data_IF_984413225959
#
_entry.id   IF_984413225959
#
_cell.length_a   1.000
_cell.length_b   1.000
_cell.length_c   1.000
_cell.angle_alpha   90.00
_cell.angle_beta   90.00
_cell.angle_gamma   90.00
#
_symmetry.space_group_name_H-M   'P 1'
#
loop_
_entity.id
_entity.type
_entity.pdbx_description
1 polymer ?
#
# COMPACT_ATOMS: atom_id res chain seq x y z
N UNK A 1 -19.06 34.36 27.79
CA UNK A 1 -17.84 34.36 27.18
C UNK A 1 -17.55 34.28 25.74
N UNK A 2 -17.10 35.79 25.34
CA UNK A 2 -16.45 36.08 24.13
C UNK A 2 -14.80 36.11 24.00
N UNK A 3 -14.34 35.23 22.88
CA UNK A 3 -12.87 35.64 22.79
C UNK A 3 -12.64 35.34 21.20
N UNK A 4 -12.48 36.61 20.32
CA UNK A 4 -11.94 36.30 19.33
C UNK A 4 -10.62 36.63 18.62
N UNK A 5 -9.88 36.07 17.18
CA UNK A 5 -8.78 36.78 16.70
C UNK A 5 -7.83 35.77 17.32
N UNK A 6 -6.94 34.93 16.79
CA UNK A 6 -5.96 34.55 16.18
C UNK A 6 -5.78 35.56 15.26
N UNK A 7 -4.33 36.20 15.13
CA UNK A 7 -3.35 36.78 14.90
C UNK A 7 -2.08 35.89 13.94
N UNK A 8 -2.36 35.58 13.02
CA UNK A 8 -1.33 34.65 12.03
C UNK A 8 -0.09 36.10 11.73
N UNK A 9 1.74 35.56 12.05
CA UNK A 9 2.76 36.18 11.75
C UNK A 9 3.44 35.25 11.03
N UNK A 10 3.75 35.32 9.69
CA UNK A 10 4.74 34.87 8.70
C UNK A 10 6.08 36.10 9.21
N UNK A 11 7.08 34.34 9.68
CA UNK A 11 8.15 34.93 9.06
C UNK A 11 9.22 34.38 8.63
N UNK A 12 9.38 34.21 7.20
CA UNK A 12 10.44 33.76 6.65
C UNK A 12 11.72 34.04 6.98
N UNK A 13 12.96 33.40 7.34
CA UNK A 13 13.82 33.67 6.88
C UNK A 13 15.03 32.57 6.02
N UNK A 14 15.76 33.44 5.52
CA UNK A 14 16.49 32.72 4.84
C UNK A 14 18.09 32.95 5.01
N UNK A 15 18.45 31.60 6.10
CA UNK A 15 20.26 32.03 5.92
C UNK A 15 21.17 31.17 4.89
N UNK A 16 21.89 31.54 4.20
CA UNK A 16 23.12 30.99 3.52
C UNK A 16 24.06 30.86 4.00
N UNK A 17 24.41 29.57 3.49
CA UNK A 17 25.44 28.79 4.61
C UNK A 17 26.78 28.21 3.23
N UNK A 18 27.68 28.76 2.80
CA UNK A 18 28.99 28.39 1.85
C UNK A 18 29.80 27.48 2.58
N UNK A 19 29.34 25.84 2.10
CA UNK A 19 30.23 24.84 2.63
C UNK A 19 31.27 24.27 1.90
N UNK A 20 32.58 25.20 1.59
CA UNK A 20 33.60 24.48 1.16
C UNK A 20 33.69 22.76 1.44
N UNK A 21 33.96 22.17 0.54
CA UNK A 21 35.36 21.21 0.48
C UNK A 21 35.83 20.80 -0.74
N UNK A 22 37.31 20.65 -1.07
CA UNK A 22 38.20 20.84 -2.15
C UNK A 22 38.28 19.10 -2.15
N UNK A 23 37.79 18.72 -3.49
CA UNK A 23 37.95 17.37 -3.89
C UNK A 23 38.92 17.09 -5.15
N UNK A 24 40.13 17.52 -5.26
CA UNK A 24 41.21 17.97 -6.28
C UNK A 24 41.72 16.81 -7.15
N UNK A 25 40.93 16.07 -8.42
CA UNK A 25 41.64 16.26 -9.76
C UNK A 25 41.69 16.29 -11.12
N UNK A 26 42.14 16.81 -11.84
CA UNK A 26 42.64 16.98 -12.91
C UNK A 26 43.93 17.55 -13.69
N UNK A 27 44.73 17.54 -14.44
CA UNK A 27 44.55 17.82 -15.44
C UNK A 27 45.09 16.22 -17.02
N UNK A 28 44.88 16.28 -18.13
CA UNK A 28 44.21 16.72 -18.82
C UNK A 28 44.61 16.66 -20.74
N UNK A 29 43.68 16.35 -21.56
CA UNK A 29 43.61 16.33 -22.82
C UNK A 29 44.61 15.18 -23.90
N UNK A 30 44.25 15.42 -24.71
CA UNK A 30 43.64 16.11 -25.76
C UNK A 30 42.47 14.89 -27.37
N UNK A 31 42.16 15.33 -28.41
CA UNK A 31 41.34 14.66 -29.23
C UNK A 31 42.13 14.66 -30.27
N UNK A 32 41.21 13.72 -31.64
CA UNK A 32 40.60 15.02 -32.08
C UNK A 32 39.26 13.87 -33.18
N UNK A 33 38.29 14.38 -33.85
CA UNK A 33 37.56 14.32 -34.52
C UNK A 33 36.97 13.21 -35.37
N UNK A 34 35.15 13.26 -35.78
CA UNK A 34 34.63 13.29 -36.75
C UNK A 34 33.21 13.80 -36.85
N UNK A 35 32.51 14.03 -37.56
CA UNK A 35 31.40 14.44 -38.24
C UNK A 35 30.95 14.32 -38.93
N UNK A 36 29.02 14.04 -39.86
CA UNK A 36 28.69 14.50 -39.47
C UNK A 36 26.92 13.67 -39.51
N UNK A 37 25.85 14.47 -39.09
CA UNK A 37 24.38 14.33 -39.50
C UNK A 37 23.49 13.34 -40.09
N UNK A 38 22.51 13.70 -38.43
CA UNK A 38 21.16 13.27 -39.16
C UNK A 38 20.16 12.75 -39.37
N UNK A 39 18.61 12.74 -38.90
CA UNK A 39 17.50 12.11 -39.26
C UNK A 39 17.17 11.22 -38.43
N UNK A 40 15.84 11.54 -37.22
CA UNK A 40 14.33 11.21 -37.69
C UNK A 40 14.17 10.47 -37.35
N UNK A 41 12.70 9.82 -37.22
CA UNK A 41 12.16 8.66 -36.53
C UNK A 41 12.44 7.01 -36.74
N UNK A 42 12.54 6.26 -35.78
CA UNK A 42 12.10 4.76 -36.10
C UNK A 42 10.87 4.58 -35.23
N UNK A 43 9.83 3.79 -35.77
CA UNK A 43 8.40 3.26 -35.20
C UNK A 43 9.62 1.43 -35.28
N UNK A 44 8.85 1.22 -34.55
CA UNK A 44 9.20 -0.74 -34.47
C UNK A 44 8.21 -1.24 -33.28
N UNK A 45 7.43 -1.65 -33.45
CA UNK A 45 6.68 -2.55 -32.91
C UNK A 45 6.43 -2.71 -31.48
N UNK A 46 4.91 -2.99 -31.13
CA UNK A 46 4.50 -3.97 -30.01
C UNK A 46 4.94 -5.52 -30.14
N UNK A 47 5.57 -6.18 -28.82
CA UNK A 47 5.80 -7.36 -28.79
C UNK A 47 4.84 -7.69 -27.07
N UNK A 48 3.71 -8.63 -27.13
CA UNK A 48 2.99 -9.11 -25.94
C UNK A 48 3.75 -8.97 -24.59
N UNK A 49 2.75 -8.22 -24.04
CA UNK A 49 2.59 -8.08 -22.48
C UNK A 49 1.49 -9.10 -22.42
N UNK A 50 1.57 -10.45 -21.66
CA UNK A 50 0.53 -11.09 -21.50
C UNK A 50 -0.54 -10.59 -21.15
N UNK A 51 -1.82 -10.65 -21.78
CA UNK A 51 -3.08 -10.73 -21.68
C UNK A 51 -3.25 -10.69 -19.66
N UNK A 52 -2.82 -10.04 -18.56
CA UNK A 52 -3.06 -10.29 -17.79
C UNK A 52 -5.13 -10.97 -17.45
N UNK A 53 -5.45 -12.01 -17.31
CA UNK A 53 -6.06 -12.52 -17.31
C UNK A 53 -6.62 -12.03 -15.54
N UNK A 54 -7.60 -10.54 -15.70
CA UNK A 54 -8.35 -10.34 -15.10
C UNK A 54 -9.48 -11.09 -14.35
N UNK A 55 -9.22 -12.09 -13.15
CA UNK A 55 -10.10 -12.60 -12.08
C UNK A 55 -11.07 -11.75 -11.94
N UNK A 56 -12.31 -12.47 -12.09
CA UNK A 56 -13.71 -11.34 -12.33
C UNK A 56 -13.52 -10.33 -10.80
N UNK A 57 -13.62 -9.24 -10.65
CA UNK A 57 -13.86 -8.78 -9.46
C UNK A 57 -14.89 -9.08 -8.63
N UNK A 58 -14.70 -9.35 -7.04
CA UNK A 58 -15.66 -9.20 -5.69
C UNK A 58 -16.97 -8.19 -6.23
N UNK A 59 -18.07 -8.81 -5.70
CA UNK A 59 -19.01 -7.58 -6.03
C UNK A 59 -18.93 -7.01 -4.59
N UNK A 60 -19.81 -6.08 -5.00
CA UNK A 60 -19.62 -5.12 -3.65
C UNK A 60 -20.57 -5.60 -2.36
N UNK A 61 -21.79 -6.65 -2.74
CA UNK A 61 -22.69 -7.43 -2.18
C UNK A 61 -21.99 -8.62 -1.27
N UNK A 62 -20.94 -9.25 -2.34
CA UNK A 62 -20.06 -10.26 -1.58
C UNK A 62 -18.83 -9.15 -0.60
N UNK A 63 -18.46 -8.33 -1.17
CA UNK A 63 -17.33 -7.68 -0.13
C UNK A 63 -17.94 -7.15 0.80
N UNK A 64 -19.31 -6.79 1.24
CA UNK A 64 -19.42 -6.24 2.29
C UNK A 64 -19.99 -7.34 3.25
N UNK A 65 -20.69 -8.71 2.72
CA UNK A 65 -21.00 -10.03 3.68
C UNK A 65 -19.51 -10.11 4.43
N UNK A 66 -17.88 -9.89 3.16
CA UNK A 66 -17.01 -10.84 3.57
C UNK A 66 -16.30 -9.84 4.85
N UNK A 67 -16.17 -8.61 4.28
CA UNK A 67 -16.28 -7.53 5.52
C UNK A 67 -16.82 -7.05 6.60
N UNK A 68 -17.94 -7.87 7.27
CA UNK A 68 -18.91 -8.33 8.08
C UNK A 68 -18.53 -9.49 8.94
N UNK A 69 -18.05 -10.56 8.04
CA UNK A 69 -17.64 -11.99 8.49
C UNK A 69 -16.61 -11.49 9.47
N UNK A 70 -15.36 -10.59 8.64
CA UNK A 70 -14.15 -10.40 8.94
C UNK A 70 -13.93 -9.24 10.34
N UNK A 71 -15.02 -8.71 10.34
CA UNK A 71 -15.63 -7.86 12.04
C UNK A 71 -15.84 -8.74 12.70
N UNK A 72 -16.31 -9.85 12.32
CA UNK A 72 -17.24 -10.75 13.50
C UNK A 72 -16.01 -11.56 14.15
N UNK A 73 -15.37 -11.70 13.29
CA UNK A 73 -14.27 -13.32 13.40
C UNK A 73 -12.96 -12.53 14.15
N UNK A 74 -12.82 -11.06 14.19
CA UNK A 74 -11.85 -10.37 14.53
C UNK A 74 -12.33 -10.35 15.72
N UNK A 75 -13.48 -10.04 16.46
CA UNK A 75 -14.02 -9.74 17.33
C UNK A 75 -14.50 -10.72 18.29
N UNK A 76 -14.66 -12.05 17.43
CA UNK A 76 -15.33 -13.57 18.45
C UNK A 76 -14.02 -13.90 18.81
N UNK A 77 -12.70 -13.78 18.04
CA UNK A 77 -11.54 -14.55 17.87
C UNK A 77 -10.42 -14.18 18.72
N UNK A 78 -10.90 -12.33 19.04
CA UNK A 78 -9.48 -11.88 19.71
C UNK A 78 -8.35 -11.88 18.87
N UNK A 79 -8.51 -11.64 17.07
CA UNK A 79 -7.36 -11.78 16.46
C UNK A 79 -6.24 -10.43 16.55
N UNK A 80 -7.03 -9.37 17.29
CA UNK A 80 -5.85 -8.41 17.54
C UNK A 80 -6.48 -7.53 18.53
N UNK A 81 -5.84 -6.44 19.58
CA UNK A 81 -6.26 -5.73 20.58
C UNK A 81 -6.72 -4.48 19.62
N UNK A 82 -6.59 -4.09 18.69
CA UNK A 82 -6.95 -2.58 17.86
C UNK A 82 -8.37 -2.76 17.50
N UNK A 83 -9.03 -1.86 17.89
CA UNK A 83 -10.35 -1.41 17.90
C UNK A 83 -10.54 -1.18 16.64
N UNK A 84 -12.02 -1.72 15.78
CA UNK A 84 -12.42 -2.16 14.73
C UNK A 84 -12.42 -0.55 13.61
N UNK A 85 -12.63 0.72 14.04
CA UNK A 85 -12.40 1.76 12.82
C UNK A 85 -10.70 2.11 12.67
N UNK A 86 -10.15 1.38 13.88
CA UNK A 86 -8.19 1.05 13.47
C UNK A 86 -8.05 -0.01 12.47
N UNK A 87 -8.66 -0.55 11.80
CA UNK A 87 -8.33 -1.58 10.68
C UNK A 87 -9.31 -1.41 9.22
N UNK A 88 -8.87 -1.76 8.52
CA UNK A 88 -9.05 -1.85 6.76
C UNK A 88 -8.91 -3.00 6.72
N UNK A 89 -10.06 -2.91 5.33
CA UNK A 89 -10.31 -4.46 5.02
C UNK A 89 -10.16 -4.59 3.20
N UNK A 90 -9.16 -5.14 3.05
CA UNK A 90 -9.35 -5.69 1.50
C UNK A 90 -9.72 -7.11 1.09
N UNK A 91 -10.42 -6.74 0.17
CA UNK A 91 -11.55 -8.12 0.02
C UNK A 91 -11.22 -8.70 -1.66
N UNK A 92 -10.49 -9.45 -1.60
CA UNK A 92 -10.26 -10.62 -3.35
C UNK A 92 -11.08 -11.30 -3.04
N UNK A 93 -10.93 -12.32 -4.73
CA UNK A 93 -11.35 -13.74 -4.43
C UNK A 93 -9.84 -14.59 -4.40
N UNK A 94 -10.02 -15.60 -3.47
CA UNK A 94 -9.01 -16.63 -3.40
C UNK A 94 -9.39 -17.37 -4.52
N UNK A 95 -10.00 -18.15 -4.49
CA UNK A 95 -10.48 -18.96 -5.89
C UNK A 95 -11.93 -19.08 -6.11
N UNK A 96 -12.65 -19.47 -6.48
CA UNK A 96 -14.44 -19.87 -6.93
C UNK A 96 -14.91 -19.99 -6.03
N UNK A 97 -14.65 -20.70 -4.87
CA UNK A 97 -15.27 -21.33 -3.32
C UNK A 97 -14.89 -20.37 -2.48
N UNK A 98 -13.81 -19.52 -1.92
CA UNK A 98 -13.30 -19.00 -1.03
C UNK A 98 -12.69 -16.98 -1.78
N UNK A 99 -13.25 -16.22 -0.60
CA UNK A 99 -12.91 -14.93 -0.55
C UNK A 99 -11.91 -14.85 0.38
N UNK A 100 -10.77 -14.00 0.04
CA UNK A 100 -9.70 -13.65 1.04
C UNK A 100 -10.21 -12.12 1.63
N UNK A 101 -9.75 -11.95 2.92
CA UNK A 101 -9.60 -10.82 3.54
C UNK A 101 -8.60 -10.39 4.24
N UNK A 102 -7.93 -9.36 3.40
CA UNK A 102 -6.24 -8.83 4.20
C UNK A 102 -7.19 -7.78 5.37
N UNK A 103 -6.67 -7.89 6.70
CA UNK A 103 -7.03 -7.28 7.24
C UNK A 103 -5.44 -5.90 8.01
N UNK A 104 -5.54 -4.80 7.49
CA UNK A 104 -4.53 -4.23 8.03
C UNK A 104 -4.79 -2.79 9.26
N UNK A 105 -3.66 -2.19 9.71
CA UNK A 105 -3.98 -1.39 10.62
C UNK A 105 -4.27 -0.36 10.01
N UNK A 106 -5.22 0.61 10.35
CA UNK A 106 -5.46 2.00 9.84
C UNK A 106 -4.94 3.15 10.13
N UNK A 107 -3.59 3.57 10.23
CA UNK A 107 -3.00 4.30 11.01
C UNK A 107 -3.28 6.26 10.53
N UNK A 108 -4.53 6.36 11.44
CA UNK A 108 -5.07 8.04 11.50
C UNK A 108 -4.65 8.35 12.32
N UNK A 109 -4.66 9.83 12.67
CA UNK A 109 -4.50 10.47 13.97
C UNK A 109 -5.27 9.80 15.40
N UNK A 110 -6.41 9.59 15.06
CA UNK A 110 -6.99 8.89 16.32
C UNK A 110 -6.70 7.14 16.93
N UNK A 111 -6.21 6.85 15.18
CA UNK A 111 -5.71 4.96 15.81
C UNK A 111 -3.82 4.87 16.09
N UNK A 112 -2.62 6.21 16.02
CA UNK A 112 -1.75 6.49 16.21
C UNK A 112 -1.12 5.78 14.58
N UNK A 113 0.37 5.34 15.09
CA UNK A 113 0.99 4.70 13.89
C UNK A 113 1.61 5.62 12.84
N UNK A 114 2.22 5.07 12.41
CA UNK A 114 2.89 5.76 10.65
C UNK A 114 1.77 5.78 9.23
N UNK A 115 1.33 7.19 9.33
CA UNK A 115 0.22 7.21 8.31
C UNK A 115 0.97 6.88 6.92
N UNK A 116 2.29 6.29 6.49
CA UNK A 116 2.76 6.10 5.28
C UNK A 116 2.48 4.28 5.65
N UNK A 117 2.55 3.47 6.10
CA UNK A 117 2.14 2.23 6.20
C UNK A 117 1.21 1.81 7.16
N UNK A 118 0.83 0.88 6.29
CA UNK A 118 -0.51 -0.08 6.92
C UNK A 118 -0.29 -1.70 7.28
N UNK A 119 0.32 -1.70 8.53
CA UNK A 119 0.95 -2.75 8.87
C UNK A 119 0.06 -4.22 8.71
N UNK A 120 0.10 -5.21 8.34
CA UNK A 120 -1.19 -6.49 8.15
C UNK A 120 -0.95 -6.97 9.60
N UNK A 121 -2.43 -7.17 9.97
CA UNK A 121 -2.81 -7.72 11.23
C UNK A 121 -2.97 -9.25 10.93
N UNK A 122 -3.89 -9.78 9.91
CA UNK A 122 -4.33 -11.20 9.52
C UNK A 122 -4.80 -10.95 8.44
N UNK A 123 -5.16 -12.32 7.53
CA UNK A 123 -5.59 -12.87 6.31
C UNK A 123 -6.58 -13.87 7.15
N UNK A 124 -7.62 -13.41 6.42
CA UNK A 124 -8.87 -14.37 6.28
C UNK A 124 -9.23 -15.19 4.71
N UNK A 125 -9.21 -16.48 5.12
CA UNK A 125 -9.92 -17.13 4.33
C UNK A 125 -11.81 -17.48 4.61
N UNK A 126 -12.41 -17.36 3.65
CA UNK A 126 -14.01 -16.97 4.19
C UNK A 126 -14.56 -17.98 2.82
N UNK A 127 -15.43 -19.55 2.94
CA UNK A 127 -15.79 -20.10 2.12
C UNK A 127 -17.20 -19.30 1.92
N UNK A 128 -17.54 -19.03 0.43
CA UNK A 128 -18.96 -18.52 0.04
C UNK A 128 -19.86 -18.71 0.70
N UNK A 129 -20.20 -20.13 0.90
CA UNK A 129 -21.22 -20.89 0.85
C UNK A 129 -21.45 -21.46 2.13
N UNK A 130 -20.63 -20.90 2.98
CA UNK A 130 -20.74 -21.84 4.42
C UNK A 130 -20.73 -20.26 5.79
N UNK A 131 -19.74 -19.90 5.40
CA UNK A 131 -19.41 -18.83 6.03
C UNK A 131 -18.26 -19.37 6.88
N UNK A 132 -17.03 -20.78 6.47
CA UNK A 132 -16.36 -20.74 7.19
C UNK A 132 -15.54 -20.04 7.48
N UNK A 133 -14.30 -20.06 8.41
CA UNK A 133 -13.20 -19.26 8.40
C UNK A 133 -12.08 -20.27 8.72
N UNK A 134 -11.07 -19.47 8.52
CA UNK A 134 -9.64 -19.59 8.65
C UNK A 134 -8.95 -18.04 8.32
N UNK A 135 -7.72 -18.24 9.28
CA UNK A 135 -6.56 -17.23 9.38
C UNK A 135 -5.71 -17.75 8.55
N UNK A 136 -4.79 -16.68 8.22
CA UNK A 136 -3.59 -17.48 8.13
C UNK A 136 -2.42 -17.93 9.28
N UNK A 137 -1.38 -18.39 9.05
CA UNK A 137 -0.52 -18.87 10.31
C UNK A 137 1.09 -17.91 9.60
N UNK A 138 1.25 -17.08 9.93
CA UNK A 138 2.52 -15.98 9.04
C UNK A 138 3.99 -16.65 9.52
N UNK A 139 3.93 -17.87 10.37
CA UNK A 139 5.26 -19.04 10.45
C UNK A 139 5.31 -19.64 8.95
N UNK A 140 4.34 -20.79 8.67
CA UNK A 140 4.14 -21.54 7.87
C UNK A 140 3.51 -21.19 6.63
N UNK A 141 2.39 -19.91 6.34
CA UNK A 141 2.10 -19.61 5.42
C UNK A 141 0.74 -20.59 4.70
N UNK A 142 0.45 -21.31 5.85
CA UNK A 142 -0.73 -22.68 5.75
C UNK A 142 -1.96 -21.36 6.65
N UNK A 143 -3.37 -21.46 6.24
CA UNK A 143 -4.46 -21.36 6.70
C UNK A 143 -4.66 -22.25 7.45
N UNK A 144 -5.34 -22.30 9.24
CA UNK A 144 -5.89 -22.92 9.94
C UNK A 144 -7.47 -22.17 10.41
N UNK A 145 -8.12 -23.30 10.59
CA UNK A 145 -9.82 -23.09 11.10
C UNK A 145 -9.68 -22.20 12.06
N UNK A 146 -10.61 -21.38 12.13
CA UNK A 146 -10.93 -20.62 13.13
C UNK A 146 -12.52 -21.43 14.26
N UNK A 147 -12.09 -21.59 15.16
CA UNK A 147 -12.94 -22.54 15.99
C UNK A 147 -13.28 -21.82 17.49
#
# INVERSE_FOLDING_TARGET
MIKPLLLAVLTALALAGCGRSDDAHKPAAPAPASAPAASAPGASNAANAPAASSAPAVSEAEQAKAVDLARAAIEKYKLTTLPQECLSFLVDRADDTHNSVEVLENHTPACGGDPNTAPRVVTLLIDKNTGALQKDDPASGEYVPLK
#
